data_IF_809768218348
#
_entry.id   IF_809768218348
#
_cell.length_a   1.000
_cell.length_b   1.000
_cell.length_c   1.000
_cell.angle_alpha   90.00
_cell.angle_beta   90.00
_cell.angle_gamma   90.00
#
_symmetry.space_group_name_H-M   'P 1'
#
loop_
_entity.id
_entity.type
_entity.pdbx_description
1 polymer ?
#
# COMPACT_ATOMS: atom_id res chain seq x y z
N UNK A 1 16.85 28.44 -13.22
CA UNK A 1 17.19 27.57 -12.55
C UNK A 1 16.32 27.36 -11.20
N UNK A 2 15.69 28.70 -10.23
CA UNK A 2 14.69 28.46 -9.54
C UNK A 2 13.38 27.21 -9.24
N UNK A 3 12.88 27.36 -10.62
CA UNK A 3 11.68 27.19 -11.13
C UNK A 3 12.11 25.22 -11.07
N UNK A 4 12.95 24.76 -11.68
CA UNK A 4 13.21 23.49 -11.42
C UNK A 4 13.27 22.77 -10.23
N UNK A 5 13.68 23.28 -8.96
CA UNK A 5 13.68 23.20 -7.94
C UNK A 5 11.71 23.15 -7.12
N UNK A 6 11.55 23.97 -7.24
CA UNK A 6 10.28 23.93 -7.18
C UNK A 6 9.09 22.83 -7.91
N UNK A 7 9.64 22.38 -8.90
CA UNK A 7 8.79 21.29 -10.08
C UNK A 7 9.06 19.88 -9.23
N UNK A 8 10.04 20.20 -8.70
CA UNK A 8 10.81 18.51 -8.16
C UNK A 8 10.34 18.60 -6.56
N UNK A 9 10.18 19.42 -6.07
CA UNK A 9 9.92 19.37 -4.67
C UNK A 9 7.96 19.53 -4.71
N UNK A 10 7.35 19.81 -5.64
CA UNK A 10 5.49 19.61 -6.23
C UNK A 10 5.59 18.10 -6.12
N UNK A 11 6.35 17.77 -7.40
CA UNK A 11 6.13 15.84 -8.08
C UNK A 11 6.99 15.23 -6.79
N UNK A 12 7.80 15.49 -5.45
CA UNK A 12 7.95 14.78 -4.34
C UNK A 12 6.82 14.64 -3.73
N UNK A 13 6.03 16.14 -3.73
CA UNK A 13 5.04 16.05 -2.62
C UNK A 13 3.75 15.22 -2.75
N UNK A 14 3.48 15.26 -3.89
CA UNK A 14 1.87 14.35 -5.37
C UNK A 14 2.68 12.58 -5.77
N UNK A 15 3.97 12.45 -5.80
CA UNK A 15 4.47 10.77 -5.95
C UNK A 15 4.17 10.32 -4.57
N UNK A 16 4.68 11.06 -3.80
CA UNK A 16 4.54 10.55 -1.85
C UNK A 16 3.16 10.30 -1.34
N UNK A 17 2.51 11.30 -1.99
CA UNK A 17 1.30 11.64 -1.20
C UNK A 17 0.44 10.16 -2.13
N UNK A 18 0.47 9.91 -3.07
CA UNK A 18 -0.12 9.19 -4.07
C UNK A 18 0.13 7.86 -3.19
N UNK A 19 1.25 7.83 -3.27
CA UNK A 19 2.00 5.83 -2.64
C UNK A 19 1.77 5.99 -0.78
N UNK A 20 1.32 6.93 -0.41
CA UNK A 20 1.24 6.78 0.99
C UNK A 20 -0.59 6.39 0.81
N UNK A 21 -1.34 7.72 0.05
CA UNK A 21 -2.88 6.88 -0.25
C UNK A 21 -2.73 5.88 -1.02
N UNK A 22 -2.15 4.85 -1.46
CA UNK A 22 -1.97 3.71 -1.99
C UNK A 22 -2.00 2.33 -0.55
N UNK A 23 -0.86 2.89 0.24
CA UNK A 23 -0.80 2.03 1.41
C UNK A 23 -1.84 1.91 2.12
N UNK A 24 -2.70 3.28 2.38
CA UNK A 24 -4.27 3.25 2.97
C UNK A 24 -5.07 2.66 2.92
N UNK A 25 -5.47 2.78 1.41
CA UNK A 25 -6.01 1.89 0.66
C UNK A 25 -5.68 0.48 1.07
N UNK A 26 -4.89 -0.01 0.31
CA UNK A 26 -4.21 -1.44 0.50
C UNK A 26 -4.69 -1.80 2.60
N UNK A 27 -4.25 -1.51 3.45
CA UNK A 27 -4.45 -2.04 4.56
C UNK A 27 -5.98 -1.43 4.96
N UNK A 28 -7.06 -0.88 4.49
CA UNK A 28 -8.16 -0.77 4.53
C UNK A 28 -8.86 -2.07 3.92
N UNK A 29 -8.31 -2.57 2.65
CA UNK A 29 -8.81 -3.74 2.37
C UNK A 29 -8.58 -5.23 2.54
N UNK A 30 -7.15 -5.22 3.43
CA UNK A 30 -6.57 -5.89 4.19
C UNK A 30 -7.21 -6.51 5.60
N UNK A 31 -7.70 -4.83 5.84
CA UNK A 31 -8.27 -5.07 7.30
C UNK A 31 -9.95 -5.54 7.36
N UNK A 32 -10.56 -5.15 5.93
CA UNK A 32 -11.96 -5.78 5.93
C UNK A 32 -11.84 -7.37 5.43
N UNK A 33 -11.12 -7.44 4.51
CA UNK A 33 -10.43 -8.97 4.62
C UNK A 33 -10.64 -9.90 5.91
N UNK A 34 -9.90 -9.57 7.09
CA UNK A 34 -9.20 -10.24 7.88
C UNK A 34 -11.07 -9.87 9.28
N UNK A 35 -11.52 -9.07 9.19
CA UNK A 35 -12.70 -8.61 9.60
C UNK A 35 -14.03 -9.97 9.48
N UNK A 36 -13.47 -10.15 7.99
CA UNK A 36 -14.81 -10.96 7.06
C UNK A 36 -14.35 -12.33 7.15
N UNK A 37 -13.37 -12.51 7.81
CA UNK A 37 -12.39 -14.05 7.29
C UNK A 37 -12.73 -15.10 8.12
N UNK A 38 -13.54 -14.75 9.38
CA UNK A 38 -14.50 -15.62 10.41
C UNK A 38 -15.71 -16.12 9.80
N UNK A 39 -16.16 -15.13 8.75
CA UNK A 39 -17.61 -15.17 8.66
C UNK A 39 -17.29 -16.27 7.13
N UNK A 40 -16.22 -15.94 6.30
CA UNK A 40 -15.97 -16.61 5.22
C UNK A 40 -15.25 -18.51 5.50
N UNK A 41 -14.42 -18.64 6.30
CA UNK A 41 -13.89 -19.46 6.84
C UNK A 41 -15.42 -20.89 7.17
N UNK A 42 -16.52 -20.13 7.75
CA UNK A 42 -17.75 -20.65 7.96
C UNK A 42 -18.29 -21.46 6.37
N UNK A 43 -17.87 -20.45 5.29
CA UNK A 43 -18.94 -20.49 4.06
C UNK A 43 -18.07 -21.86 3.35
N UNK A 44 -17.05 -21.33 3.39
CA UNK A 44 -16.11 -22.86 2.37
C UNK A 44 -14.65 -22.75 2.68
N UNK A 45 -14.36 -24.48 3.06
CA UNK A 45 -12.52 -24.58 3.21
C UNK A 45 -11.74 -24.17 2.23
N UNK A 46 -12.39 -23.61 1.40
CA UNK A 46 -11.37 -22.93 0.26
C UNK A 46 -10.96 -21.05 0.46
N UNK A 47 -11.50 -20.88 1.43
CA UNK A 47 -11.22 -19.86 1.93
C UNK A 47 -10.37 -19.73 2.81
N UNK A 48 -10.22 -20.72 3.87
CA UNK A 48 -9.27 -21.26 5.08
C UNK A 48 -7.72 -20.79 4.64
N UNK A 49 -7.19 -21.00 3.08
CA UNK A 49 -6.08 -21.23 2.79
C UNK A 49 -5.98 -20.06 1.86
N UNK A 50 -6.73 -19.52 1.28
CA UNK A 50 -6.84 -18.59 -0.27
C UNK A 50 -6.63 -17.06 0.69
N UNK A 51 -7.60 -16.73 1.70
CA UNK A 51 -7.25 -15.55 2.32
C UNK A 51 -5.94 -15.04 3.17
N UNK A 52 -5.28 -15.77 4.07
CA UNK A 52 -4.23 -15.85 4.37
C UNK A 52 -2.77 -15.55 3.30
N UNK A 53 -3.02 -16.15 1.97
CA UNK A 53 -2.07 -15.87 0.89
C UNK A 53 -2.71 -14.32 0.49
N UNK A 54 -3.53 -14.13 0.16
CA UNK A 54 -4.10 -12.59 -0.55
C UNK A 54 -3.12 -11.73 0.76
N UNK A 55 -3.69 -11.35 2.23
CA UNK A 55 -3.28 -10.97 2.95
C UNK A 55 -1.62 -10.96 3.30
N UNK A 56 -1.10 -11.96 2.91
CA UNK A 56 0.55 -11.90 2.45
C UNK A 56 0.97 -11.26 1.43
N UNK A 57 0.11 -11.44 0.11
CA UNK A 57 0.48 -10.24 -1.00
C UNK A 57 -0.25 -9.30 -0.65
N UNK A 58 -1.12 -8.56 -0.15
CA UNK A 58 -1.29 -7.49 -0.07
C UNK A 58 0.10 -6.72 1.26
N UNK A 59 0.48 -7.39 2.22
CA UNK A 59 1.30 -7.02 3.07
C UNK A 59 3.11 -6.79 2.03
N UNK A 60 3.00 -7.62 1.15
CA UNK A 60 4.01 -7.31 0.23
C UNK A 60 3.92 -6.17 -0.54
N UNK A 61 3.02 -5.66 -1.16
CA UNK A 61 2.69 -4.36 -2.00
C UNK A 61 2.95 -3.54 -0.76
N UNK A 62 2.36 -3.28 0.31
CA UNK A 62 2.16 -2.34 1.31
C UNK A 62 3.90 -2.18 1.69
N UNK A 63 5.03 -3.17 1.37
CA UNK A 63 6.25 -2.69 1.38
C UNK A 63 6.80 -2.75 0.69
N UNK A 64 6.44 -2.65 -0.17
CA UNK A 64 7.05 -2.50 -2.17
C UNK A 64 6.98 -0.83 -1.66
N UNK A 65 5.17 -0.14 -1.73
CA UNK A 65 4.84 1.22 -1.83
C UNK A 65 5.33 1.65 -0.46
N UNK A 66 6.00 1.10 0.35
CA UNK A 66 6.54 2.73 1.65
C UNK A 66 7.79 2.37 1.27
N UNK A 67 8.28 1.17 0.57
CA UNK A 67 10.32 1.62 0.28
C UNK A 67 9.87 2.36 -0.83
N UNK A 68 9.21 2.83 -2.30
CA UNK A 68 8.61 3.42 -3.05
C UNK A 68 8.54 5.05 -2.31
N UNK A 69 8.09 4.86 -1.09
CA UNK A 69 8.00 6.26 -0.68
C UNK A 69 9.15 6.59 0.01
N UNK A 70 9.75 6.06 0.76
CA UNK A 70 11.33 6.10 1.41
C UNK A 70 12.34 6.61 0.10
N UNK A 71 12.59 5.76 -0.98
CA UNK A 71 13.07 6.11 -2.05
C UNK A 71 12.79 7.40 -3.16
N UNK A 72 11.32 7.49 -2.86
CA UNK A 72 11.01 8.79 -3.72
C UNK A 72 11.55 9.73 -2.75
N UNK A 73 11.79 9.99 -1.66
CA UNK A 73 12.11 10.93 -0.27
C UNK A 73 13.74 11.29 -0.19
N UNK A 74 14.27 10.10 -0.54
CA UNK A 74 15.77 9.99 -0.48
C UNK A 74 16.51 9.84 -1.92
N UNK A 75 15.81 10.26 -3.08
CA UNK A 75 16.76 10.97 -4.60
C UNK A 75 15.83 11.74 -4.65
N UNK A 76 14.72 12.27 -4.53
CA UNK A 76 14.06 13.54 -4.25
C UNK A 76 14.56 14.47 -3.25
N UNK A 77 15.51 14.33 -2.65
CA UNK A 77 16.28 15.19 -1.61
C UNK A 77 17.47 16.37 -2.88
#
# INVERSE_FOLDING_TARGET
MKFKKYLKAYFKKDVSCILFSGVIALFLIASILRINYSSFCDLSPFFINTIPNIETWLGMLMSVLFLGAIYTECILK
#
